data_IF_850198480213
#
_entry.id   IF_850198480213
#
_cell.length_a   1.000
_cell.length_b   1.000
_cell.length_c   1.000
_cell.angle_alpha   90.00
_cell.angle_beta   90.00
_cell.angle_gamma   90.00
#
_symmetry.space_group_name_H-M   'P 1'
#
loop_
_entity.id
_entity.type
_entity.pdbx_description
1 polymer ?
#
# COMPACT_ATOMS: atom_id res chain seq x y z
N UNK A 1 8.48 17.75 -16.63
CA UNK A 1 7.93 16.14 -16.16
C UNK A 1 8.87 16.36 -14.66
N UNK A 2 9.60 16.96 -14.22
CA UNK A 2 10.57 16.68 -13.34
C UNK A 2 10.08 17.10 -11.99
N UNK A 3 9.13 18.31 -12.04
CA UNK A 3 8.21 18.88 -10.98
C UNK A 3 6.91 18.08 -11.01
N UNK A 4 6.35 17.57 -12.22
CA UNK A 4 5.38 16.90 -11.51
C UNK A 4 5.48 15.68 -10.40
N UNK A 5 4.13 15.77 -9.56
CA UNK A 5 3.84 14.49 -8.27
C UNK A 5 3.70 13.05 -8.74
N UNK A 6 4.23 12.57 -8.38
CA UNK A 6 3.97 11.14 -8.60
C UNK A 6 2.95 10.57 -7.99
N UNK A 7 1.97 10.79 -7.14
CA UNK A 7 0.86 11.15 -7.20
C UNK A 7 -0.59 11.66 -8.07
N UNK A 8 0.21 12.39 -9.03
CA UNK A 8 -0.46 13.08 -9.88
C UNK A 8 -0.21 12.81 -11.56
N UNK A 9 0.71 11.40 -12.25
CA UNK A 9 0.33 11.09 -12.99
C UNK A 9 -0.37 10.44 -13.32
N UNK A 10 -0.69 9.85 -14.36
CA UNK A 10 -2.12 9.17 -14.97
C UNK A 10 -1.97 7.83 -14.54
N UNK A 11 -2.86 7.44 -13.28
CA UNK A 11 -2.99 6.37 -12.42
C UNK A 11 -4.01 5.69 -12.29
N UNK A 12 -3.78 4.19 -12.60
CA UNK A 12 -5.05 3.28 -12.52
C UNK A 12 -6.01 3.56 -11.02
N UNK A 13 -7.19 3.26 -11.05
CA UNK A 13 -8.05 3.21 -10.43
C UNK A 13 -9.07 1.73 -10.60
N UNK A 14 -8.87 0.58 -9.66
CA UNK A 14 -9.63 -0.39 -9.56
C UNK A 14 -10.58 0.17 -8.50
N UNK A 15 -11.67 -0.70 -9.46
CA UNK A 15 -13.10 -0.57 -8.41
C UNK A 15 -13.81 -2.16 -8.42
N UNK A 16 -14.40 -2.01 -7.68
CA UNK A 16 -14.88 -3.33 -6.95
C UNK A 16 -16.58 -3.05 -6.19
N UNK A 17 -16.89 -4.44 -6.41
CA UNK A 17 -18.12 -4.13 -5.96
C UNK A 17 -18.75 -3.53 -4.55
N UNK A 18 -17.48 -3.80 -3.77
CA UNK A 18 -17.82 -3.25 -2.11
C UNK A 18 -16.45 -3.60 -1.44
N UNK A 19 -16.58 -3.00 -0.31
CA UNK A 19 -15.10 -2.93 0.40
C UNK A 19 -15.01 -4.52 0.62
N UNK A 20 -15.93 -5.67 0.95
CA UNK A 20 -15.85 -6.62 1.00
C UNK A 20 -15.31 -7.14 -0.31
N UNK A 21 -15.45 -7.36 -1.14
CA UNK A 21 -14.70 -7.93 -2.13
C UNK A 21 -13.57 -7.36 -2.63
N UNK A 22 -13.28 -5.95 -2.57
CA UNK A 22 -11.94 -5.59 -2.23
C UNK A 22 -10.97 -5.73 -1.81
N UNK A 23 -11.50 -6.11 -0.18
CA UNK A 23 -10.49 -6.63 0.82
C UNK A 23 -10.31 -8.04 0.36
N UNK A 24 -11.20 -8.93 -0.16
CA UNK A 24 -11.53 -10.50 -0.92
C UNK A 24 -10.04 -10.84 -1.52
N UNK A 25 -10.34 -9.56 -2.44
CA UNK A 25 -9.39 -9.81 -3.30
C UNK A 25 -7.81 -9.50 -2.59
N UNK A 26 -7.33 -8.30 -1.77
CA UNK A 26 -6.42 -8.16 -0.97
C UNK A 26 -5.23 -9.21 -0.70
N UNK A 27 -6.96 -9.84 0.01
CA UNK A 27 -6.41 -11.53 0.76
C UNK A 27 -5.91 -12.70 0.00
N UNK A 28 -6.77 -12.57 -1.56
CA UNK A 28 -5.75 -13.32 -2.50
C UNK A 28 -4.65 -12.95 -2.84
N UNK A 29 -4.16 -12.00 -2.72
CA UNK A 29 -2.83 -11.33 -3.56
C UNK A 29 -1.71 -11.61 -1.46
N UNK A 30 -2.22 -11.43 -0.66
CA UNK A 30 -1.24 -12.15 0.39
C UNK A 30 -1.28 -13.35 -0.18
N UNK A 31 -2.03 -14.23 -0.32
CA UNK A 31 -1.89 -15.89 -0.62
C UNK A 31 -0.98 -16.07 -1.83
N UNK A 32 -0.46 -15.25 -2.64
CA UNK A 32 0.40 -15.26 -3.43
C UNK A 32 -0.12 -15.08 -4.84
N UNK A 33 -1.61 -14.47 -5.01
CA UNK A 33 -1.98 -13.98 -6.56
C UNK A 33 -1.41 -12.67 -6.83
N UNK A 34 -0.95 -12.63 -8.15
CA UNK A 34 -0.21 -12.21 -8.70
C UNK A 34 -0.42 -10.79 -9.16
N UNK A 35 0.23 -9.79 -9.03
CA UNK A 35 -0.16 -8.16 -9.27
C UNK A 35 0.46 -7.30 -9.21
N UNK A 36 0.02 -5.90 -9.55
CA UNK A 36 0.74 -4.79 -9.83
C UNK A 36 1.71 -4.37 -8.15
N UNK A 37 0.86 -4.86 -7.03
CA UNK A 37 1.06 -4.76 -5.61
C UNK A 37 1.57 -5.81 -5.18
N UNK A 38 1.94 -5.67 -3.52
CA UNK A 38 1.89 -6.75 -2.94
C UNK A 38 1.02 -6.23 -1.51
N UNK A 39 1.21 -7.42 -0.75
CA UNK A 39 -0.11 -6.85 1.03
C UNK A 39 1.16 -8.03 1.78
N UNK A 40 1.46 -7.47 2.83
CA UNK A 40 1.80 -7.91 3.53
C UNK A 40 1.18 -6.92 5.32
N UNK A 41 1.67 -7.36 5.90
CA UNK A 41 1.78 -6.43 7.46
C UNK A 41 3.08 -6.02 7.64
N UNK A 42 2.54 -4.65 7.95
CA UNK A 42 3.61 -3.74 8.37
C UNK A 42 3.16 -2.88 9.87
N UNK A 43 4.08 -2.82 10.68
CA UNK A 43 3.74 -1.86 12.01
C UNK A 43 4.37 -0.51 11.69
N UNK A 44 3.24 0.32 12.07
CA UNK A 44 3.41 1.73 11.84
C UNK A 44 4.22 2.36 12.73
N UNK A 45 4.63 1.79 13.87
CA UNK A 45 5.58 2.68 14.79
C UNK A 45 4.54 3.58 15.75
N UNK A 46 3.11 3.94 15.26
CA UNK A 46 2.07 4.60 16.14
C UNK A 46 2.01 3.35 17.33
N UNK A 47 2.54 3.78 18.86
CA UNK A 47 2.56 3.33 20.05
C UNK A 47 1.67 3.86 21.33
N UNK A 48 1.06 3.46 21.92
CA UNK A 48 -0.42 4.32 22.57
C UNK A 48 0.31 5.68 23.21
N UNK A 49 0.97 6.39 22.95
CA UNK A 49 1.73 7.26 22.93
C UNK A 49 1.36 8.73 22.45
N UNK A 50 1.00 8.30 20.98
CA UNK A 50 0.84 9.25 20.26
C UNK A 50 -0.36 9.18 20.11
N UNK A 51 -1.14 11.04 20.22
CA UNK A 51 -2.19 11.54 19.74
C UNK A 51 -3.04 11.59 18.86
N UNK A 52 -3.05 10.04 18.10
CA UNK A 52 -3.48 10.12 16.62
C UNK A 52 -4.32 8.83 16.92
N UNK A 53 -5.10 8.92 15.91
CA UNK A 53 -6.38 7.59 15.64
C UNK A 53 -5.63 7.19 13.96
N UNK A 54 -4.50 6.20 14.62
CA UNK A 54 -3.85 5.49 13.29
C UNK A 54 -3.74 3.81 14.14
N UNK A 55 -3.97 3.10 12.72
CA UNK A 55 -3.78 1.92 13.18
C UNK A 55 -2.40 1.46 13.50
N UNK A 56 -2.21 0.53 14.63
CA UNK A 56 -0.54 0.27 15.29
C UNK A 56 0.04 -0.48 14.10
N UNK A 57 -0.90 -1.25 13.37
CA UNK A 57 -0.26 -2.14 11.92
C UNK A 57 -1.42 -1.60 10.98
N UNK A 58 -1.05 -1.83 9.95
CA UNK A 58 -1.23 -2.33 8.62
C UNK A 58 -1.66 -3.08 8.35
N UNK A 59 -2.64 -3.96 7.47
CA UNK A 59 -2.97 -5.23 6.59
C UNK A 59 -2.64 -6.21 8.17
N UNK A 60 -3.40 -6.17 8.98
CA UNK A 60 -2.72 -6.76 10.43
C UNK A 60 -3.68 -7.70 10.18
N UNK A 61 -2.69 -9.18 10.09
CA UNK A 61 -2.98 -10.43 9.96
C UNK A 61 -3.13 -11.32 11.29
N UNK A 62 -4.24 -12.31 11.32
CA UNK A 62 -4.51 -13.39 11.97
C UNK A 62 -4.77 -14.58 11.30
N UNK A 63 -3.98 -15.51 12.34
CA UNK A 63 -3.71 -16.85 12.34
C UNK A 63 -5.76 -17.19 12.10
N UNK A 64 -5.86 -18.56 11.05
CA UNK A 64 -7.27 -18.63 11.13
C UNK A 64 -7.92 -19.13 12.50
N UNK A 65 -6.91 -19.92 13.18
CA UNK A 65 -7.48 -20.93 14.35
C UNK A 65 -5.90 -20.87 14.98
N UNK A 66 -5.96 -21.13 16.03
CA UNK A 66 -4.54 -21.50 16.75
C UNK A 66 -3.81 -22.72 15.99
N UNK A 67 -2.53 -22.34 16.29
CA UNK A 67 -1.96 -23.18 15.51
C UNK A 67 -2.02 -23.18 13.81
N UNK A 68 -2.59 -22.54 13.20
CA UNK A 68 -2.90 -22.53 11.54
C UNK A 68 -1.68 -21.72 10.99
N UNK A 69 -1.19 -21.98 10.11
CA UNK A 69 0.04 -21.69 9.01
C UNK A 69 -1.27 -20.37 8.31
N UNK A 70 -2.24 -20.91 7.74
CA UNK A 70 -3.31 -20.11 7.33
C UNK A 70 -3.62 -18.47 7.90
N UNK A 71 -3.25 -17.40 7.25
CA UNK A 71 -3.51 -16.47 7.99
C UNK A 71 -4.83 -14.97 7.44
N UNK A 72 -5.43 -14.74 7.75
CA UNK A 72 -6.45 -13.59 7.34
C UNK A 72 -6.15 -12.41 7.80
N UNK A 73 -6.32 -11.78 6.74
CA UNK A 73 -6.65 -9.93 6.83
C UNK A 73 -7.86 -9.72 7.28
N UNK A 74 -7.55 -8.72 8.25
CA UNK A 74 -8.27 -7.92 9.42
C UNK A 74 -9.02 -6.74 8.76
N UNK A 75 -10.54 -6.89 8.05
CA UNK A 75 -10.89 -5.62 7.48
C UNK A 75 -12.23 -5.01 8.01
N UNK A 76 -12.50 -5.77 8.68
CA UNK A 76 -13.88 -5.93 9.16
C UNK A 76 -14.20 -4.26 9.91
N UNK A 77 -15.06 -3.78 10.09
CA UNK A 77 -15.76 -2.92 10.71
C UNK A 77 -15.21 -3.41 12.40
N UNK A 78 -14.65 -2.48 13.22
CA UNK A 78 -14.76 -2.61 14.78
C UNK A 78 -14.36 -1.43 15.34
N UNK A 79 -14.65 -1.93 16.40
CA UNK A 79 -14.58 -0.55 17.80
C UNK A 79 -12.84 -1.12 18.19
N UNK A 80 -12.19 0.26 18.28
CA UNK A 80 -10.59 0.53 18.68
C UNK A 80 -10.64 1.16 19.76
N UNK A 81 -9.43 1.38 20.99
CA UNK A 81 -9.48 1.94 21.89
C UNK A 81 -8.47 2.94 22.07
N UNK A 82 -7.91 4.39 21.22
CA UNK A 82 -6.95 5.13 21.33
C UNK A 82 -6.78 6.23 22.05
N UNK A 83 -5.76 6.77 22.10
CA UNK A 83 -5.10 7.73 23.58
C UNK A 83 -5.49 8.75 22.67
N UNK A 84 -6.61 9.54 22.98
CA UNK A 84 -6.50 11.05 22.61
C UNK A 84 -6.42 11.89 23.72
N UNK A 85 -5.37 12.98 23.39
CA UNK A 85 -4.90 13.95 24.06
C UNK A 85 -5.33 13.28 25.63
N UNK A 86 -4.34 11.61 25.70
CA UNK A 86 -4.30 11.09 27.29
C UNK A 86 -5.25 9.94 27.61
N UNK A 87 -6.40 10.42 27.05
CA UNK A 87 -7.83 10.07 27.50
C UNK A 87 -8.15 8.72 26.66
N UNK A 88 -8.24 7.54 27.05
CA UNK A 88 -8.66 6.27 26.12
C UNK A 88 -10.13 6.82 25.75
N UNK A 89 -9.86 6.76 24.10
CA UNK A 89 -11.35 6.82 23.69
C UNK A 89 -11.57 5.77 22.70
N UNK A 90 -12.50 5.13 23.03
CA UNK A 90 -12.96 3.84 21.67
C UNK A 90 -13.84 5.35 20.49
N UNK A 91 -13.10 4.34 19.00
CA UNK A 91 -13.44 4.74 18.03
C UNK A 91 -13.53 3.56 16.79
N UNK A 92 -14.88 3.58 16.54
CA UNK A 92 -15.08 3.02 15.49
C UNK A 92 -14.53 2.76 14.06
N UNK A 93 -13.72 2.25 13.45
CA UNK A 93 -13.07 2.17 12.47
C UNK A 93 -14.17 1.00 11.23
N UNK A 94 -14.56 1.69 10.00
CA UNK A 94 -15.27 1.40 9.30
C UNK A 94 -14.28 0.05 8.54
N UNK A 95 -15.50 -0.74 7.85
CA UNK A 95 -14.71 -1.81 7.03
C UNK A 95 -13.43 -1.08 5.99
N UNK A 96 -12.55 -1.74 5.94
CA UNK A 96 -11.33 -1.82 5.08
C UNK A 96 -10.77 -1.00 5.53
N UNK A 97 -10.35 -0.15 6.57
CA UNK A 97 -9.72 0.81 7.44
C UNK A 97 -8.66 0.20 8.21
N UNK A 98 -7.58 0.28 7.43
CA UNK A 98 -6.13 -0.55 8.29
C UNK A 98 -5.36 -1.66 7.22
N UNK A 99 -6.17 -1.05 5.49
CA UNK A 99 -6.14 -2.45 4.80
C UNK A 99 -5.08 -1.29 3.49
N UNK A 100 -4.26 -1.70 3.04
CA UNK A 100 -3.11 -1.15 2.08
C UNK A 100 -2.93 -1.68 1.25
N UNK A 101 -2.45 -1.40 -0.06
CA UNK A 101 -1.31 -2.20 -0.93
C UNK A 101 -0.40 -1.77 -1.08
N UNK A 102 0.74 -2.17 -0.90
CA UNK A 102 2.10 -1.57 -1.56
C UNK A 102 2.71 -1.92 -3.12
N UNK A 103 2.41 -1.10 -3.85
CA UNK A 103 2.92 -0.94 -5.31
C UNK A 103 4.81 -1.63 -5.41
N UNK A 104 4.75 -2.72 -6.40
CA UNK A 104 6.24 -2.89 -6.88
C UNK A 104 6.45 -1.27 -7.82
N UNK A 105 7.74 -1.41 -7.17
CA UNK A 105 8.77 -0.64 -7.99
C UNK A 105 9.05 -0.23 -9.30
N UNK A 106 8.91 -1.69 -9.98
CA UNK A 106 8.95 -2.07 -11.07
C UNK A 106 7.28 -1.71 -12.27
N UNK A 107 6.21 -1.40 -11.53
CA UNK A 107 5.24 -1.06 -12.01
C UNK A 107 5.05 0.57 -12.37
N UNK A 108 5.22 1.03 -10.81
CA UNK A 108 5.49 2.46 -11.20
C UNK A 108 6.14 3.00 -12.03
N UNK A 109 7.37 2.28 -12.09
CA UNK A 109 8.25 3.17 -13.15
C UNK A 109 7.93 2.88 -14.58
N UNK A 110 7.18 2.04 -14.73
CA UNK A 110 6.39 1.40 -16.28
C UNK A 110 4.88 2.89 -16.19
N UNK A 111 4.64 3.28 -15.32
CA UNK A 111 3.49 4.42 -15.09
C UNK A 111 4.12 5.63 -15.46
N UNK A 112 4.86 5.92 -14.44
CA UNK A 112 6.44 7.00 -14.70
C UNK A 112 6.65 7.42 -16.42
N UNK A 113 7.22 6.21 -17.17
CA UNK A 113 7.88 6.26 -18.12
C UNK A 113 6.91 6.26 -19.46
N UNK A 114 5.49 5.75 -18.86
CA UNK A 114 4.22 5.67 -19.79
C UNK A 114 3.55 6.86 -19.80
N UNK A 115 3.70 7.90 -18.86
CA UNK A 115 3.13 8.99 -18.63
C UNK A 115 3.64 10.07 -19.49
N UNK A 116 5.19 9.80 -19.96
CA UNK A 116 5.74 10.39 -21.02
C UNK A 116 5.58 10.22 -22.05
N UNK A 117 4.92 9.06 -22.33
CA UNK A 117 4.95 8.54 -24.11
C UNK A 117 6.13 7.62 -23.94
N UNK A 118 6.70 7.13 -22.94
CA UNK A 118 8.01 6.23 -23.00
C UNK A 118 7.43 4.77 -22.97
N UNK A 119 7.96 3.90 -23.42
CA UNK A 119 7.77 2.62 -22.92
C UNK A 119 9.45 1.81 -23.02
N UNK A 120 9.18 0.76 -21.40
CA UNK A 120 10.63 0.36 -20.82
C UNK A 120 11.20 -0.71 -21.43
N UNK A 121 11.98 -0.94 -22.34
CA UNK A 121 12.38 -2.04 -23.06
C UNK A 121 13.04 -3.11 -22.25
N UNK A 122 13.49 -2.78 -21.42
CA UNK A 122 14.40 -3.75 -20.12
C UNK A 122 14.08 -2.72 -19.28
N UNK A 123 13.57 -3.55 -17.83
CA UNK A 123 13.05 -3.05 -16.72
C UNK A 123 13.57 -4.01 -15.32
N UNK A 124 14.94 -3.78 -15.20
CA UNK A 124 15.45 -4.71 -14.25
C UNK A 124 15.29 -5.17 -13.07
N UNK A 125 14.10 -4.01 -12.52
CA UNK A 125 12.80 -4.46 -11.25
C UNK A 125 11.89 -5.35 -11.41
N UNK A 126 12.13 -5.76 -12.74
CA UNK A 126 10.71 -6.40 -12.78
C UNK A 126 11.13 -8.12 -13.24
N UNK A 127 12.60 -7.96 -14.11
CA UNK A 127 13.20 -9.25 -14.37
C UNK A 127 14.22 -10.08 -13.36
N UNK A 128 14.82 -8.94 -12.62
CA UNK A 128 15.74 -9.68 -11.51
C UNK A 128 15.18 -9.89 -10.36
N UNK A 129 15.36 -10.77 -9.68
CA UNK A 129 14.67 -12.21 -8.69
C UNK A 129 15.09 -11.06 -7.27
N UNK A 130 15.81 -10.29 -7.29
CA UNK A 130 16.32 -9.75 -6.33
C UNK A 130 14.88 -8.24 -5.79
N UNK A 131 15.10 -7.71 -7.24
CA UNK A 131 14.39 -6.60 -7.27
C UNK A 131 12.83 -6.42 -7.58
N UNK A 132 12.47 -7.72 -7.97
CA UNK A 132 11.05 -7.84 -8.33
C UNK A 132 10.14 -7.34 -7.15
N UNK A 133 10.64 -7.96 -6.04
CA UNK A 133 9.48 -8.10 -4.82
C UNK A 133 10.07 -6.38 -4.32
N UNK A 134 10.38 -5.64 -5.08
CA UNK A 134 10.58 -4.35 -4.36
C UNK A 134 9.52 -3.95 -4.22
N UNK A 135 8.99 -2.94 -3.02
CA UNK A 135 8.18 -2.13 -3.47
C UNK A 135 7.69 -0.48 -2.66
N UNK A 136 6.90 -0.03 -2.99
CA UNK A 136 6.62 1.37 -2.44
C UNK A 136 6.07 1.09 -1.18
N UNK A 137 6.60 1.46 0.41
CA UNK A 137 5.64 1.65 1.63
C UNK A 137 4.87 2.73 1.50
N UNK A 138 3.87 2.69 1.79
CA UNK A 138 2.67 3.75 2.34
C UNK A 138 2.32 3.75 3.69
N UNK A 139 0.97 4.58 3.67
CA UNK A 139 0.75 4.95 5.44
C UNK A 139 -0.70 5.36 4.94
N UNK A 140 -1.31 4.78 4.08
CA UNK A 140 -2.52 4.64 3.60
C UNK A 140 -3.43 3.99 4.42
N UNK A 141 -4.10 4.19 5.50
CA UNK A 141 -4.58 3.14 6.54
C UNK A 141 -6.24 3.62 5.81
N UNK A 142 -6.58 4.24 4.99
CA UNK A 142 -8.30 4.47 4.44
C UNK A 142 -8.13 4.47 3.00
N UNK A 143 -7.54 4.00 2.70
CA UNK A 143 -7.57 4.16 0.95
C UNK A 143 -8.22 2.88 0.65
N UNK A 144 -9.02 1.98 1.52
CA UNK A 144 -9.52 0.39 0.51
C UNK A 144 -11.33 1.04 1.45
N UNK A 145 -11.52 2.02 2.24
CA UNK A 145 -12.60 2.08 3.07
C UNK A 145 -13.81 2.66 1.72
N UNK A 146 -13.19 3.04 0.82
CA UNK A 146 -14.94 3.33 -0.14
C UNK A 146 -14.57 2.37 -1.21
N UNK A 147 -14.36 0.82 -1.37
CA UNK A 147 -14.34 -0.27 -1.91
C UNK A 147 -13.68 0.33 -3.46
N UNK A 148 -12.79 0.80 -3.44
CA UNK A 148 -11.63 1.13 -4.65
C UNK A 148 -9.90 1.39 -4.26
N UNK A 149 -9.41 1.06 -5.31
CA UNK A 149 -8.05 1.23 -5.11
C UNK A 149 -7.26 1.95 -5.85
N UNK A 150 -7.03 3.26 -5.41
CA UNK A 150 -6.42 4.43 -6.11
C UNK A 150 -4.87 4.46 -5.91
N UNK A 151 -4.56 4.03 -7.18
CA UNK A 151 -2.79 4.20 -6.83
C UNK A 151 -2.04 5.47 -6.32
N UNK A 152 -2.80 6.62 -6.90
CA UNK A 152 -2.96 7.50 -6.34
C UNK A 152 -2.27 7.79 -5.28
N UNK A 153 -3.56 7.50 -3.77
CA UNK A 153 -3.65 7.02 -2.71
C UNK A 153 -2.60 6.02 -1.85
N UNK A 154 -1.82 5.16 -2.94
CA UNK A 154 -0.40 4.98 -2.58
C UNK A 154 0.83 5.41 -3.02
N UNK A 155 1.05 6.31 -3.38
CA UNK A 155 2.24 7.12 -3.81
C UNK A 155 2.95 7.75 -2.90
N UNK A 156 3.16 8.07 -2.54
CA UNK A 156 4.31 9.24 -1.95
C UNK A 156 4.12 9.79 -2.13
N UNK A 157 4.32 11.62 -1.49
CA UNK A 157 4.09 13.19 -2.00
C UNK A 157 5.39 13.39 -2.38
N UNK A 158 5.36 12.83 -3.73
CA UNK A 158 7.19 13.38 -3.88
C UNK A 158 6.96 14.02 -5.58
N UNK A 159 7.99 14.58 -6.07
CA UNK A 159 7.70 14.96 -7.34
C UNK A 159 8.49 13.37 -8.13
N UNK A 160 8.15 13.44 -9.16
CA UNK A 160 8.98 12.33 -10.35
C UNK A 160 10.64 12.04 -10.15
N UNK A 161 10.81 13.50 -10.39
CA UNK A 161 12.59 13.31 -9.91
C UNK A 161 12.92 12.97 -8.85
N UNK A 162 12.59 13.13 -7.71
CA UNK A 162 13.08 12.30 -6.41
C UNK A 162 12.95 11.01 -6.38
N UNK A 163 11.88 10.72 -6.95
CA UNK A 163 11.41 9.41 -7.19
C UNK A 163 12.34 8.51 -8.06
N UNK A 164 12.86 9.02 -9.33
CA UNK A 164 13.83 8.50 -9.74
C UNK A 164 15.29 8.74 -9.27
N UNK A 165 15.80 10.24 -8.81
CA UNK A 165 16.71 9.61 -7.96
C UNK A 165 17.66 9.43 -6.81
N UNK A 166 15.97 8.33 -5.81
CA UNK A 166 16.44 8.11 -5.04
C UNK A 166 16.33 6.87 -5.42
N UNK A 167 16.01 5.74 -6.65
CA UNK A 167 15.90 4.99 -7.42
C UNK A 167 17.42 5.06 -7.83
N UNK A 168 17.84 5.67 -8.37
CA UNK A 168 19.74 6.33 -9.40
C UNK A 168 20.52 5.80 -7.87
N UNK A 169 20.34 6.96 -6.83
CA UNK A 169 21.35 6.83 -6.13
C UNK A 169 21.51 5.44 -5.12
N UNK A 170 20.43 5.00 -5.00
CA UNK A 170 20.36 3.40 -4.75
C UNK A 170 21.06 2.18 -5.34
N UNK A 171 20.63 2.19 -6.91
CA UNK A 171 20.75 1.11 -7.12
C UNK A 171 21.43 1.26 -8.52
N UNK A 172 22.17 2.55 -8.74
CA UNK A 172 22.78 2.87 -9.95
C UNK A 172 22.32 2.99 -10.89
N UNK A 173 20.64 3.33 -11.55
CA UNK A 173 20.29 3.52 -12.64
C UNK A 173 20.72 4.67 -13.46
N UNK A 174 21.18 4.47 -14.59
CA UNK A 174 22.14 5.16 -15.59
C UNK A 174 20.93 5.28 -16.96
#
# INVERSE_FOLDING_TARGET
>A
WKAKKLNAITLPVKEYSSVNSLCAHLQQVLGGYQTDYAVFQIMTGNDSKDNQFYPKYLNYITPVSEGSKVYRLRYQARTETFLVNGTPTAVTLPEGYGVTAFLYVWRVLELVFSEFGYTIMENPFKTDKQLYNLVILNNAADCCVKGKLSYADLMPDCTVEDFLNALYVRFGLV
#
